data_IF_408445489639
#
_entry.id   IF_408445489639
#
_cell.length_a   1.000
_cell.length_b   1.000
_cell.length_c   1.000
_cell.angle_alpha   90.00
_cell.angle_beta   90.00
_cell.angle_gamma   90.00
#
_symmetry.space_group_name_H-M   'P 1'
#
loop_
_entity.id
_entity.type
_entity.pdbx_description
1 polymer ?
#
# COMPACT_ATOMS: atom_id res chain seq x y z
N UNK A 1 10.01 -4.10 13.47
CA UNK A 1 9.17 -4.70 12.63
C UNK A 1 8.73 -4.39 10.90
N UNK A 2 9.32 -5.26 10.10
CA UNK A 2 9.45 -5.01 8.81
C UNK A 2 8.29 -5.17 8.17
N UNK A 3 7.60 -4.45 8.15
CA UNK A 3 5.86 -4.23 7.41
C UNK A 3 6.01 -3.11 6.40
N UNK A 4 4.74 -3.29 5.34
CA UNK A 4 4.74 -2.00 4.68
C UNK A 4 4.15 -0.72 5.36
N UNK A 5 4.95 -0.01 5.09
CA UNK A 5 4.53 1.50 5.36
C UNK A 5 3.61 2.14 5.08
N UNK A 6 2.51 2.64 4.90
CA UNK A 6 1.11 2.99 4.59
C UNK A 6 1.08 4.33 5.49
N UNK A 7 0.81 5.26 4.54
CA UNK A 7 0.67 6.85 5.07
C UNK A 7 -0.84 6.93 4.80
N UNK A 8 -1.53 8.24 5.32
CA UNK A 8 -2.72 8.38 4.74
C UNK A 8 -2.18 9.84 4.37
N UNK A 9 -3.09 10.24 3.08
CA UNK A 9 -2.84 11.51 2.43
C UNK A 9 -2.09 11.17 1.03
N UNK A 10 -1.88 12.60 0.82
CA UNK A 10 -1.30 12.09 -0.73
C UNK A 10 0.25 12.54 -0.78
N UNK A 11 1.03 11.81 -1.90
CA UNK A 11 2.57 11.54 -1.44
C UNK A 11 2.96 13.08 -2.24
N UNK A 12 3.85 13.62 -1.04
CA UNK A 12 4.62 14.88 -1.65
C UNK A 12 5.20 15.36 -3.21
N UNK A 13 5.51 14.50 -3.78
CA UNK A 13 6.01 13.79 -4.72
C UNK A 13 4.98 12.76 -5.77
N UNK A 14 3.67 12.92 -6.86
CA UNK A 14 3.36 12.03 -6.88
C UNK A 14 3.62 10.93 -8.36
N UNK A 15 4.75 12.06 -9.09
CA UNK A 15 5.47 11.34 -10.53
C UNK A 15 6.09 10.14 -9.64
N UNK A 16 6.48 9.99 -8.44
CA UNK A 16 7.31 8.43 -8.06
C UNK A 16 5.77 7.20 -8.31
N UNK A 17 4.77 7.50 -8.21
CA UNK A 17 3.90 6.49 -7.53
C UNK A 17 2.67 6.51 -8.94
N UNK A 18 1.98 5.59 -8.86
CA UNK A 18 1.00 4.45 -9.55
C UNK A 18 -0.53 5.05 -8.94
N UNK A 19 -1.12 5.86 -9.27
CA UNK A 19 -2.78 5.94 -8.43
C UNK A 19 -3.51 4.76 -9.42
N UNK A 20 -4.35 4.08 -8.36
CA UNK A 20 -4.97 3.31 -8.29
C UNK A 20 -6.13 3.29 -7.42
N UNK A 21 -7.31 2.43 -7.63
CA UNK A 21 -8.35 2.42 -6.57
C UNK A 21 -8.21 1.06 -5.98
N UNK A 22 -8.43 0.55 -4.95
CA UNK A 22 -8.81 -0.45 -4.24
C UNK A 22 -9.33 -0.52 -3.31
N UNK A 23 -10.82 -1.24 -3.25
CA UNK A 23 -11.58 -0.97 -2.31
C UNK A 23 -12.14 0.30 -2.21
N UNK A 24 -12.46 1.17 -3.13
CA UNK A 24 -13.02 2.23 -2.94
C UNK A 24 -12.27 3.13 -2.09
N UNK A 25 -11.03 2.98 -2.15
CA UNK A 25 -10.00 4.01 -1.50
C UNK A 25 -8.95 4.29 -2.82
N UNK A 26 -8.52 5.74 -2.61
CA UNK A 26 -7.57 6.36 -3.77
C UNK A 26 -6.38 5.73 -3.14
N UNK A 27 -5.22 5.18 -3.64
CA UNK A 27 -4.38 4.37 -3.08
C UNK A 27 -2.86 5.06 -3.70
N UNK A 28 -2.33 5.37 -3.37
CA UNK A 28 -0.75 5.71 -4.36
C UNK A 28 0.39 4.95 -3.87
N UNK A 29 0.88 3.87 -4.89
CA UNK A 29 1.86 2.68 -5.23
C UNK A 29 2.96 3.11 -5.91
N UNK A 30 4.35 3.15 -5.07
CA UNK A 30 5.64 2.97 -6.09
C UNK A 30 5.14 2.22 -6.83
N UNK A 31 6.01 3.00 -8.23
CA UNK A 31 6.20 3.06 -9.36
C UNK A 31 6.99 1.59 -9.54
N UNK A 32 6.69 0.64 -10.41
CA UNK A 32 7.42 -0.82 -10.38
C UNK A 32 7.11 -1.57 -9.20
N UNK A 33 5.92 -0.88 -8.34
CA UNK A 33 5.55 -2.17 -7.75
C UNK A 33 4.84 -3.58 -7.70
N UNK A 34 4.69 -4.57 -7.72
CA UNK A 34 4.16 -5.75 -8.39
C UNK A 34 2.98 -6.04 -7.36
N UNK A 35 1.23 -6.19 -7.95
CA UNK A 35 0.30 -6.88 -7.62
C UNK A 35 0.37 -8.38 -7.58
N UNK A 36 -0.25 -8.97 -6.83
CA UNK A 36 -0.44 -10.18 -6.73
C UNK A 36 -1.57 -10.55 -7.77
N UNK A 37 -1.39 -11.58 -8.55
CA UNK A 37 -2.86 -11.70 -9.28
C UNK A 37 -4.28 -11.05 -9.06
N UNK A 38 -4.31 -11.81 -7.46
CA UNK A 38 -5.74 -11.57 -6.86
C UNK A 38 -5.98 -9.93 -6.56
N UNK A 39 -5.05 -9.08 -7.06
CA UNK A 39 -5.21 -7.98 -7.00
C UNK A 39 -4.56 -7.15 -5.46
N UNK A 40 -4.41 -6.35 -4.97
CA UNK A 40 -4.58 -5.34 -3.99
C UNK A 40 -5.74 -5.19 -3.27
N UNK A 41 -5.32 -5.59 -1.49
CA UNK A 41 -6.82 -5.61 -0.57
C UNK A 41 -6.40 -4.65 0.40
N UNK A 42 -7.02 -3.33 0.19
CA UNK A 42 -7.00 -3.01 1.81
C UNK A 42 -7.91 -3.01 2.93
N UNK A 43 -7.73 -3.01 3.64
CA UNK A 43 -8.91 -3.56 4.91
C UNK A 43 -8.64 -2.37 5.85
N UNK A 44 -9.52 -2.05 6.66
CA UNK A 44 -9.15 -1.17 8.07
C UNK A 44 -8.76 -2.46 9.38
N UNK A 45 -7.39 -2.25 10.05
CA UNK A 45 -7.47 -2.82 10.90
C UNK A 45 -7.73 -2.44 11.91
N UNK A 46 -8.48 -2.45 12.69
CA UNK A 46 -8.63 -2.10 14.53
C UNK A 46 -10.51 -1.72 14.61
N UNK A 47 -10.53 -1.40 16.36
CA UNK A 47 -11.55 -1.19 16.58
C UNK A 47 -12.25 0.33 16.00
N UNK A 48 -13.05 0.32 15.58
CA UNK A 48 -13.14 2.06 15.08
C UNK A 48 -13.11 3.39 15.95
N UNK A 49 -13.10 3.11 17.48
CA UNK A 49 -12.62 3.65 18.40
C UNK A 49 -11.15 4.36 18.87
N UNK A 50 -10.16 3.61 18.22
CA UNK A 50 -8.43 3.76 18.83
C UNK A 50 -7.54 3.63 17.50
N UNK A 51 -7.41 3.34 16.21
CA UNK A 51 -6.31 3.45 15.70
C UNK A 51 -6.66 2.55 14.40
N UNK A 52 -6.84 3.37 12.83
CA UNK A 52 -6.94 3.57 11.96
C UNK A 52 -6.13 2.75 10.92
N UNK A 53 -5.26 1.43 11.13
CA UNK A 53 -4.28 1.18 10.16
C UNK A 53 -4.92 0.70 9.13
N UNK A 54 -4.61 0.63 7.94
CA UNK A 54 -4.77 0.11 6.97
C UNK A 54 -3.53 -1.39 7.09
N UNK A 55 -4.46 -1.99 6.62
CA UNK A 55 -3.84 -3.16 6.30
C UNK A 55 -3.63 -3.47 5.20
N UNK A 56 -2.98 -3.32 4.21
CA UNK A 56 -2.65 -3.88 2.77
C UNK A 56 -2.21 -5.32 2.73
N UNK A 57 -2.54 -6.01 1.64
CA UNK A 57 -2.49 -7.59 1.30
C UNK A 57 -1.84 -7.08 -0.29
N UNK A 58 -1.57 -8.64 -0.78
CA UNK A 58 -1.04 -8.31 -2.22
C UNK A 58 0.02 -7.61 -2.99
N UNK A 59 0.39 -6.82 -2.09
CA UNK A 59 1.92 -6.44 -2.41
C UNK A 59 2.95 -7.42 -2.82
N UNK A 60 3.76 -7.68 -3.79
CA UNK A 60 4.73 -8.22 -3.96
C UNK A 60 5.77 -7.58 -4.26
N UNK A 61 7.18 -7.61 -3.09
CA UNK A 61 8.30 -7.30 -2.80
C UNK A 61 9.26 -8.63 -3.33
N UNK A 62 9.46 -7.56 -4.64
CA UNK A 62 11.22 -8.41 -4.79
C UNK A 62 12.06 -7.45 -3.61
N UNK A 63 12.70 -8.57 -2.95
CA UNK A 63 13.66 -8.08 -2.27
C UNK A 63 14.81 -7.30 -2.83
N UNK A 64 15.49 -6.37 -2.78
CA UNK A 64 17.10 -5.42 -3.10
C UNK A 64 17.90 -6.93 -2.95
N UNK A 65 18.24 -7.08 -4.23
CA UNK A 65 19.28 -8.43 -4.59
C UNK A 65 20.42 -7.36 -3.88
N UNK A 66 21.05 -7.89 -3.10
CA UNK A 66 22.16 -7.55 -2.20
C UNK A 66 23.64 -8.01 -2.90
N UNK A 67 23.79 -6.81 -3.81
CA UNK A 67 24.87 -6.94 -4.52
C UNK A 67 26.46 -6.69 -3.31
#
# INVERSE_FOLDING_TARGET
MNGPAVSAGEPYLPEGFDETIADGIKVYIYKGAVASPDGIKISLEGHWALFHRLQVEGLIYGQPIAG
#
